data_IF_737604799495
#
_entry.id   IF_737604799495
#
_cell.length_a   1.000
_cell.length_b   1.000
_cell.length_c   1.000
_cell.angle_alpha   90.00
_cell.angle_beta   90.00
_cell.angle_gamma   90.00
#
_symmetry.space_group_name_H-M   'P 1'
#
loop_
_entity.id
_entity.type
_entity.pdbx_description
1 polymer ?
#
# COMPACT_ATOMS: atom_id res chain seq x y z
N UNK A 1 -17.30 -5.22 4.35
CA UNK A 1 -17.06 -3.70 3.77
C UNK A 1 -16.26 -4.19 2.87
N UNK A 2 -15.65 -3.02 1.75
CA UNK A 2 -14.47 -3.31 0.56
C UNK A 2 -13.60 -3.29 1.29
N UNK A 3 -12.85 -4.53 0.52
CA UNK A 3 -11.46 -4.83 0.90
C UNK A 3 -10.70 -4.98 0.02
N UNK A 4 -9.31 -4.88 0.40
CA UNK A 4 -7.81 -5.02 -0.61
C UNK A 4 -7.57 -6.01 -1.20
N UNK A 5 -8.04 -6.50 -2.72
CA UNK A 5 -8.00 -7.53 -3.49
C UNK A 5 -6.88 -8.03 -3.67
N UNK A 6 -6.50 -9.52 -2.40
CA UNK A 6 -5.61 -10.73 -2.51
C UNK A 6 -5.02 -10.26 -3.86
N UNK A 7 -6.01 -10.85 -4.77
CA UNK A 7 -5.09 -11.47 -6.15
C UNK A 7 -4.30 -10.22 -7.10
N UNK A 8 -5.37 -9.24 -7.03
CA UNK A 8 -4.00 -8.08 -7.30
C UNK A 8 -2.71 -7.88 -7.08
N UNK A 9 -2.89 -8.27 -5.90
CA UNK A 9 -1.70 -7.73 -4.67
C UNK A 9 -0.61 -9.18 -5.08
N UNK A 10 -1.04 -9.92 -5.02
CA UNK A 10 -0.30 -11.64 -5.44
C UNK A 10 0.06 -11.05 -6.87
N UNK A 11 -0.88 -10.83 -8.20
CA UNK A 11 -0.54 -10.55 -9.22
C UNK A 11 0.61 -9.58 -9.77
N UNK A 12 0.35 -8.70 -8.97
CA UNK A 12 1.55 -7.74 -9.05
C UNK A 12 2.83 -8.33 -8.99
N UNK A 13 2.60 -8.56 -7.56
CA UNK A 13 4.32 -9.12 -6.73
C UNK A 13 4.83 -10.25 -7.73
N UNK A 14 3.89 -11.61 -7.92
CA UNK A 14 4.41 -12.88 -8.84
C UNK A 14 4.97 -12.37 -10.27
N UNK A 15 3.97 -11.40 -10.92
CA UNK A 15 4.36 -10.60 -12.13
C UNK A 15 6.09 -9.60 -12.11
N UNK A 16 5.87 -8.58 -11.31
CA UNK A 16 6.75 -8.16 -10.59
C UNK A 16 8.09 -9.01 -11.28
N UNK A 17 8.02 -10.26 -9.47
CA UNK A 17 9.58 -10.67 -9.96
C UNK A 17 9.71 -11.78 -11.26
N UNK A 18 8.89 -12.30 -11.87
CA UNK A 18 8.63 -12.97 -13.05
C UNK A 18 9.56 -11.97 -14.05
N UNK A 19 9.29 -10.67 -14.20
CA UNK A 19 9.37 -9.73 -14.77
C UNK A 19 10.90 -9.11 -14.59
N UNK A 20 11.08 -8.98 -13.63
CA UNK A 20 12.64 -8.92 -12.77
C UNK A 20 13.76 -9.85 -13.29
N UNK A 21 13.28 -11.23 -13.28
CA UNK A 21 14.49 -12.23 -13.68
C UNK A 21 14.00 -12.51 -15.49
N UNK A 22 13.23 -11.92 -16.12
CA UNK A 22 13.35 -12.20 -17.42
C UNK A 22 14.19 -10.80 -17.85
N UNK A 23 13.90 -9.54 -17.45
CA UNK A 23 14.64 -8.26 -17.73
C UNK A 23 15.72 -8.50 -17.73
N UNK A 24 17.04 -9.91 -16.80
CA UNK A 24 18.02 -9.75 -16.83
C UNK A 24 18.27 -10.64 -17.49
N UNK A 25 18.02 -11.56 -18.16
CA UNK A 25 17.94 -12.33 -19.37
C UNK A 25 17.98 -11.98 -20.42
N UNK A 26 17.00 -11.31 -20.83
CA UNK A 26 16.81 -10.02 -21.90
C UNK A 26 18.12 -9.25 -22.27
N UNK A 27 18.52 -8.47 -21.06
CA UNK A 27 19.66 -7.36 -20.91
C UNK A 27 21.02 -8.62 -21.16
N UNK A 28 20.79 -9.67 -20.81
CA UNK A 28 22.18 -11.03 -20.88
C UNK A 28 22.46 -10.87 -22.79
N UNK A 29 21.13 -11.07 -23.52
CA UNK A 29 21.23 -11.53 -24.78
C UNK A 29 21.29 -9.77 -25.56
N UNK A 30 20.98 -9.26 -25.05
CA UNK A 30 21.30 -7.80 -25.66
C UNK A 30 22.62 -7.68 -25.94
N UNK A 31 23.69 -7.55 -24.57
CA UNK A 31 24.80 -8.16 -24.38
C UNK A 31 25.85 -8.92 -25.02
N UNK A 32 25.12 -9.74 -25.68
CA UNK A 32 25.89 -11.39 -26.42
C UNK A 32 24.96 -10.51 -28.26
N UNK A 33 24.94 -9.69 -28.60
CA UNK A 33 24.23 -9.04 -29.51
C UNK A 33 23.16 -10.25 -30.31
N UNK A 34 22.04 -10.76 -29.33
CA UNK A 34 21.35 -11.51 -30.13
C UNK A 34 20.03 -11.43 -29.17
N UNK A 35 19.01 -10.25 -29.49
CA UNK A 35 18.09 -9.99 -28.54
C UNK A 35 17.15 -10.63 -29.44
N UNK A 36 16.46 -11.68 -28.18
CA UNK A 36 14.76 -12.05 -28.70
C UNK A 36 13.84 -10.92 -28.43
N UNK A 37 13.11 -10.61 -29.33
CA UNK A 37 12.16 -10.10 -29.15
C UNK A 37 11.10 -10.34 -28.64
N UNK A 38 10.55 -11.68 -28.61
CA UNK A 38 9.84 -12.01 -27.82
C UNK A 38 9.86 -12.05 -26.27
N UNK A 39 11.14 -12.98 -25.71
CA UNK A 39 11.50 -12.14 -24.51
C UNK A 39 10.98 -11.05 -24.39
N UNK A 40 11.78 -9.92 -24.95
CA UNK A 40 11.23 -8.51 -24.52
C UNK A 40 10.18 -7.99 -24.87
N UNK A 41 9.32 -8.37 -25.44
CA UNK A 41 7.52 -8.41 -25.41
C UNK A 41 6.67 -8.86 -24.08
N UNK A 42 6.93 -10.33 -23.57
CA UNK A 42 6.86 -11.30 -22.48
C UNK A 42 7.18 -10.47 -21.07
N UNK A 43 8.38 -9.83 -21.43
CA UNK A 43 8.91 -8.63 -20.04
C UNK A 43 8.12 -7.49 -19.88
N UNK A 44 7.93 -6.53 -21.15
CA UNK A 44 7.18 -6.00 -21.11
C UNK A 44 6.03 -6.02 -20.36
N UNK A 45 5.22 -6.71 -21.29
CA UNK A 45 3.90 -7.49 -21.37
C UNK A 45 3.61 -7.84 -19.54
N UNK A 46 4.51 -8.86 -18.30
CA UNK A 46 4.29 -8.89 -16.96
C UNK A 46 4.57 -7.40 -16.30
N UNK A 47 5.42 -6.95 -16.72
CA UNK A 47 6.30 -5.70 -16.42
C UNK A 47 4.86 -4.29 -16.09
N UNK A 48 3.60 -4.60 -17.24
CA UNK A 48 2.76 -3.60 -16.90
C UNK A 48 1.44 -4.21 -16.42
N UNK A 49 1.32 -5.15 -16.37
CA UNK A 49 0.32 -6.01 -15.75
C UNK A 49 0.62 -5.92 -14.27
N UNK A 50 1.90 -6.26 -13.77
CA UNK A 50 2.64 -6.01 -12.13
C UNK A 50 2.06 -4.53 -11.85
N UNK A 51 2.84 -3.75 -12.66
CA UNK A 51 2.83 -2.38 -12.07
C UNK A 51 1.24 -1.93 -11.99
N UNK A 52 -0.21 -2.07 -12.69
CA UNK A 52 -1.04 -1.32 -13.03
C UNK A 52 -2.00 -2.08 -11.53
N UNK A 53 -1.66 -3.58 -11.43
CA UNK A 53 -2.06 -4.63 -10.34
C UNK A 53 -1.92 -3.77 -9.07
N UNK A 54 -0.18 -2.97 -8.91
CA UNK A 54 0.54 -2.86 -7.90
C UNK A 54 -0.44 -1.33 -7.59
N UNK A 55 -0.45 -0.75 -8.80
CA UNK A 55 -1.40 1.05 -8.50
C UNK A 55 -2.36 0.62 -8.25
N UNK A 56 -3.49 -0.11 -8.36
CA UNK A 56 -4.60 -0.49 -7.74
C UNK A 56 -4.67 -0.57 -6.62
N UNK A 57 -3.77 -1.90 -6.11
CA UNK A 57 -2.96 -2.06 -4.38
C UNK A 57 -3.31 -1.00 -3.37
N UNK A 58 -2.35 -0.73 -4.26
CA UNK A 58 -1.57 0.94 -3.31
C UNK A 58 -2.85 1.86 -3.41
N UNK A 59 -3.54 2.53 -4.50
CA UNK A 59 -4.77 2.66 -4.24
C UNK A 59 -5.62 2.17 -2.92
N UNK A 60 -6.21 1.12 -3.12
CA UNK A 60 -7.02 0.63 -2.10
C UNK A 60 -6.25 0.72 -0.70
N UNK A 61 -5.16 0.75 -0.75
CA UNK A 61 -4.29 0.78 0.83
C UNK A 61 -5.06 2.43 1.66
N UNK A 62 -5.15 3.27 0.78
CA UNK A 62 -5.09 4.53 1.24
C UNK A 62 -6.79 5.26 1.19
N UNK A 63 -7.10 4.54 0.07
CA UNK A 63 -9.15 4.46 0.56
C UNK A 63 -9.89 3.73 1.14
N UNK A 64 -9.11 2.71 1.55
CA UNK A 64 -10.09 1.70 2.45
C UNK A 64 -9.84 2.65 4.32
N UNK A 65 -8.42 2.92 4.37
CA UNK A 65 -8.13 3.23 5.73
C UNK A 65 -8.93 4.64 6.07
N UNK A 66 -9.12 5.90 4.44
CA UNK A 66 -10.21 7.00 4.53
C UNK A 66 -11.15 6.55 5.28
N UNK A 67 -11.67 5.62 4.57
CA UNK A 67 -13.52 4.99 5.03
C UNK A 67 -13.36 4.85 6.30
N UNK A 68 -12.11 4.17 6.61
CA UNK A 68 -12.66 3.48 8.12
C UNK A 68 -12.44 4.81 9.10
N UNK A 69 -11.08 5.84 8.72
CA UNK A 69 -10.79 6.81 9.61
C UNK A 69 -12.25 7.47 9.60
N UNK A 70 -13.07 7.66 8.77
CA UNK A 70 -13.93 8.33 8.26
C UNK A 70 -15.36 7.92 8.96
N UNK A 71 -15.59 6.31 8.88
CA UNK A 71 -15.89 5.77 9.87
C UNK A 71 -16.21 6.01 11.62
N UNK A 72 -14.91 5.73 11.86
CA UNK A 72 -14.26 6.25 13.18
C UNK A 72 -14.68 7.55 13.79
N UNK A 73 -14.36 8.87 13.00
CA UNK A 73 -14.74 10.11 13.00
C UNK A 73 -16.19 10.40 13.49
N UNK A 74 -16.87 9.38 12.29
CA UNK A 74 -18.55 9.76 12.92
C UNK A 74 -19.19 8.68 13.73
N UNK A 75 -18.19 7.67 14.46
CA UNK A 75 -18.63 7.09 15.38
C UNK A 75 -18.57 8.01 16.71
N UNK A 76 -17.52 8.70 16.81
CA UNK A 76 -16.92 9.59 18.15
C UNK A 76 -17.73 10.65 17.73
N UNK A 77 -17.96 11.52 17.17
CA UNK A 77 -19.19 12.59 17.22
C UNK A 77 -20.13 12.26 17.36
N UNK A 78 -20.96 11.02 16.84
CA UNK A 78 -21.94 10.78 17.55
C UNK A 78 -22.39 10.23 19.16
N UNK A 79 -21.29 9.53 19.66
CA UNK A 79 -20.90 9.36 21.17
C UNK A 79 -20.86 10.89 21.63
N UNK A 80 -20.40 11.85 21.15
CA UNK A 80 -19.80 13.48 21.85
C UNK A 80 -18.39 13.35 22.31
N UNK A 81 -17.41 12.46 21.60
CA UNK A 81 -16.12 12.35 22.12
C UNK A 81 -15.27 13.27 21.04
N UNK A 82 -14.82 14.16 21.90
CA UNK A 82 -13.97 15.21 20.92
C UNK A 82 -12.76 14.30 20.56
N UNK A 83 -12.36 14.19 19.40
CA UNK A 83 -11.32 14.04 18.29
C UNK A 83 -9.99 14.76 18.28
N UNK A 84 -9.21 15.03 18.20
CA UNK A 84 -8.41 16.48 18.37
C UNK A 84 -7.38 15.70 16.70
N UNK A 85 -7.73 15.20 16.48
CA UNK A 85 -7.03 14.44 15.04
C UNK A 85 -7.52 14.07 14.02
N UNK A 86 -7.33 13.85 12.92
CA UNK A 86 -8.07 13.54 11.82
C UNK A 86 -6.94 12.60 10.55
N UNK A 87 -6.48 11.47 11.06
CA UNK A 87 -5.21 11.12 10.41
C UNK A 87 -5.51 10.79 8.99
N UNK A 88 -5.80 11.26 8.14
CA UNK A 88 -6.23 11.46 6.42
C UNK A 88 -4.66 10.92 5.84
N UNK A 89 -4.92 9.61 4.87
CA UNK A 89 -4.22 9.57 4.19
C UNK A 89 -4.03 10.69 2.96
N UNK A 90 -3.27 11.49 2.76
CA UNK A 90 -3.55 13.01 1.52
C UNK A 90 -3.29 11.78 0.28
N UNK A 91 -4.03 12.19 -0.76
CA UNK A 91 -3.75 11.66 -2.31
C UNK A 91 -3.18 11.90 -2.87
N UNK A 92 -2.33 13.27 -3.08
CA UNK A 92 -1.13 14.44 -3.82
C UNK A 92 -0.13 13.30 -3.90
N UNK A 93 0.37 12.87 -2.33
CA UNK A 93 1.73 11.97 -3.01
C UNK A 93 1.61 10.91 -4.16
N UNK A 94 0.31 10.11 -3.83
CA UNK A 94 -0.14 8.96 -4.98
C UNK A 94 -0.18 9.74 -6.17
N UNK A 95 -0.59 10.11 -6.63
CA UNK A 95 -1.23 11.50 -8.09
C UNK A 95 0.18 11.42 -8.17
N UNK A 96 1.23 12.62 -7.71
CA UNK A 96 2.41 12.78 -8.12
C UNK A 96 3.10 11.29 -8.48
N UNK A 97 3.18 10.38 -7.65
CA UNK A 97 3.92 8.68 -8.06
C UNK A 97 3.69 8.64 -9.30
N UNK A 98 1.87 8.39 -9.42
CA UNK A 98 1.67 7.84 -11.03
C UNK A 98 2.28 8.78 -12.02
N UNK A 99 2.23 10.25 -11.75
CA UNK A 99 2.44 11.25 -12.67
C UNK A 99 3.85 10.77 -13.14
N UNK A 100 4.81 10.71 -12.26
CA UNK A 100 6.21 10.35 -12.57
C UNK A 100 6.29 9.25 -13.04
N UNK A 101 5.84 8.39 -12.67
CA UNK A 101 5.72 7.14 -13.19
C UNK A 101 5.37 6.96 -14.44
N UNK A 102 4.35 8.01 -14.95
CA UNK A 102 3.79 7.96 -16.34
C UNK A 102 5.09 8.96 -17.26
N UNK A 103 5.34 9.73 -16.78
CA UNK A 103 5.99 10.66 -17.40
C UNK A 103 7.70 9.80 -17.26
N UNK A 104 7.90 9.11 -16.69
CA UNK A 104 9.40 8.17 -16.73
C UNK A 104 9.27 7.11 -17.64
N UNK A 105 7.81 6.51 -18.23
CA UNK A 105 7.37 5.76 -19.16
C UNK A 105 7.56 6.64 -21.09
N UNK A 106 7.20 7.96 -20.56
CA UNK A 106 6.92 8.97 -22.34
C UNK A 106 8.40 9.50 -22.47
N UNK A 107 9.14 9.76 -21.30
CA UNK A 107 10.59 10.47 -21.70
C UNK A 107 11.44 9.46 -21.15
N UNK A 108 11.98 8.03 -21.52
CA UNK A 108 13.06 7.45 -21.21
C UNK A 108 14.06 7.60 -21.49
N UNK A 109 15.07 7.64 -20.46
CA UNK A 109 16.50 7.99 -19.85
C UNK A 109 16.54 9.46 -19.44
N UNK A 110 15.37 10.05 -19.03
CA UNK A 110 15.63 10.99 -18.30
C UNK A 110 15.27 10.71 -16.61
N UNK A 111 16.67 10.47 -15.97
CA UNK A 111 16.46 9.99 -13.96
C UNK A 111 15.54 10.90 -13.60
N UNK A 112 15.42 12.11 -13.48
CA UNK A 112 14.84 12.76 -12.82
C UNK A 112 13.25 12.19 -12.29
N UNK A 113 12.62 11.65 -13.31
CA UNK A 113 11.67 11.33 -13.44
C UNK A 113 11.59 10.07 -12.38
N UNK A 114 12.71 9.22 -12.60
CA UNK A 114 12.39 7.96 -11.71
C UNK A 114 13.11 8.45 -10.29
N UNK A 115 13.66 9.65 -10.16
CA UNK A 115 13.68 9.77 -8.50
C UNK A 115 12.68 10.44 -7.88
N UNK A 116 11.95 11.20 -8.80
CA UNK A 116 10.55 11.95 -7.86
C UNK A 116 9.50 11.34 -7.73
N UNK A 117 10.00 9.88 -8.89
CA UNK A 117 8.52 8.77 -8.45
C UNK A 117 9.01 8.14 -7.36
N UNK A 118 10.16 8.10 -6.91
CA UNK A 118 10.44 7.22 -6.09
C UNK A 118 10.31 8.16 -4.66
N UNK A 119 10.32 9.22 -4.87
CA UNK A 119 10.33 10.75 -3.30
C UNK A 119 9.17 10.47 -3.13
N UNK A 120 7.80 10.49 -3.91
CA UNK A 120 6.74 10.46 -3.94
C UNK A 120 5.64 9.08 -3.42
N UNK A 121 6.73 8.18 -3.56
CA UNK A 121 6.50 7.17 -3.11
C UNK A 121 6.45 6.66 -1.75
N UNK A 122 7.75 7.46 -1.55
CA UNK A 122 7.79 7.51 -0.20
C UNK A 122 7.55 8.30 1.05
N UNK A 123 6.84 9.31 0.45
CA UNK A 123 5.97 10.40 0.43
C UNK A 123 4.74 9.72 1.44
N UNK A 124 4.26 9.15 0.28
CA UNK A 124 2.87 8.16 0.24
C UNK A 124 2.85 7.20 1.72
N UNK A 125 4.07 6.41 1.84
CA UNK A 125 3.99 5.12 2.44
C UNK A 125 4.53 6.07 4.26
N UNK A 126 4.59 7.24 4.12
CA UNK A 126 4.82 7.94 5.12
C UNK A 126 3.53 8.28 5.57
N UNK A 127 2.72 8.94 4.89
CA UNK A 127 1.57 8.98 5.40
C UNK A 127 0.69 8.33 5.49
N UNK A 128 0.67 6.93 4.98
CA UNK A 128 0.32 5.45 4.98
C UNK A 128 0.57 5.42 6.37
N UNK A 129 1.68 4.68 6.70
CA UNK A 129 1.89 4.51 8.32
C UNK A 129 1.55 5.34 9.09
N UNK A 130 1.85 6.50 9.03
CA UNK A 130 1.09 7.79 10.17
C UNK A 130 -0.28 7.33 9.95
N UNK A 131 -1.47 7.25 9.16
CA UNK A 131 -2.48 6.75 9.48
C UNK A 131 -2.84 5.55 10.11
N UNK A 132 -2.32 4.68 9.93
CA UNK A 132 -2.33 3.50 9.95
C UNK A 132 -1.94 3.93 11.82
N UNK A 133 -0.66 3.84 12.28
CA UNK A 133 -0.55 4.56 13.83
C UNK A 133 -1.81 5.00 14.28
N UNK A 134 -1.88 6.13 13.89
CA UNK A 134 -2.90 7.05 14.46
C UNK A 134 -4.26 6.58 14.74
N UNK A 135 -4.60 5.65 13.48
CA UNK A 135 -5.79 5.18 13.53
C UNK A 135 -6.09 4.26 14.12
N UNK A 136 -5.13 2.90 14.59
CA UNK A 136 -5.18 2.68 15.98
C UNK A 136 -5.37 3.20 17.22
N UNK A 137 -4.65 3.31 17.61
CA UNK A 137 -4.39 4.73 18.66
C UNK A 137 -5.77 5.17 18.68
N UNK A 138 -6.25 5.82 18.00
CA UNK A 138 -8.00 6.27 18.18
C UNK A 138 -8.92 5.15 18.55
N UNK A 139 -8.71 4.54 17.67
CA UNK A 139 -9.16 3.22 18.04
C UNK A 139 -9.47 2.35 19.38
N UNK A 140 -8.44 2.26 20.17
CA UNK A 140 -7.79 1.67 21.12
C UNK A 140 -8.69 2.66 22.40
N UNK A 141 -7.95 4.00 22.11
CA UNK A 141 -9.01 4.57 22.73
C UNK A 141 -10.78 4.86 22.57
N UNK A 142 -11.16 4.65 21.62
CA UNK A 142 -12.44 4.79 21.27
C UNK A 142 -13.10 3.43 22.19
N UNK A 143 -13.29 2.58 21.70
CA UNK A 143 -13.41 0.90 21.72
C UNK A 143 -13.18 0.63 23.38
N UNK A 144 -12.40 1.12 24.07
CA UNK A 144 -12.14 0.82 25.91
C UNK A 144 -13.58 1.97 26.01
N UNK A 145 -12.86 3.49 25.69
CA UNK A 145 -13.72 4.54 26.57
C UNK A 145 -15.60 4.46 26.15
N UNK A 146 -16.00 3.93 25.07
CA UNK A 146 -17.31 4.07 24.66
C UNK A 146 -17.67 2.39 25.05
N UNK A 147 -17.06 1.16 25.06
CA UNK A 147 -17.59 0.10 25.29
C UNK A 147 -16.92 -0.94 26.38
N UNK A 148 -15.92 -0.34 26.53
CA UNK A 148 -15.16 -0.88 27.50
C UNK A 148 -14.21 -2.61 27.21
N UNK A 149 -13.88 -2.34 25.66
CA UNK A 149 -13.69 -3.62 24.66
C UNK A 149 -12.31 -2.62 24.61
N UNK A 150 -11.20 -4.33 25.16
CA UNK A 150 -9.93 -4.06 24.19
C UNK A 150 -9.49 -4.43 23.02
N UNK A 151 -9.30 -2.97 22.44
CA UNK A 151 -8.85 -3.27 21.00
C UNK A 151 -7.61 -3.56 20.95
N UNK A 152 -7.44 -4.31 19.97
CA UNK A 152 -5.86 -5.05 19.75
C UNK A 152 -5.48 -4.29 18.31
N UNK A 153 -4.17 -3.69 18.16
CA UNK A 153 -3.55 -3.41 17.13
C UNK A 153 -3.42 -4.40 16.47
N UNK A 154 -3.72 -4.34 15.02
CA UNK A 154 -3.39 -5.39 14.47
C UNK A 154 -2.44 -5.42 13.25
N UNK A 155 -2.34 -4.27 12.32
CA UNK A 155 -1.83 -3.58 11.73
C UNK A 155 0.01 -3.68 12.64
N UNK A 156 0.97 -3.86 11.74
CA UNK A 156 2.18 -4.07 12.61
C UNK A 156 3.07 -2.08 12.13
N UNK A 157 3.23 -1.46 13.39
CA UNK A 157 3.96 -0.59 13.26
C UNK A 157 5.02 -0.78 12.67
N UNK A 158 5.27 0.58 11.12
CA UNK A 158 6.55 0.45 10.56
C UNK A 158 7.01 1.66 10.51
N UNK A 159 8.37 2.02 10.49
CA UNK A 159 8.90 3.42 9.86
C UNK A 159 9.11 3.24 8.74
N UNK A 160 8.90 4.35 7.65
CA UNK A 160 9.36 4.44 6.27
C UNK A 160 10.53 4.46 6.00
N UNK A 161 11.86 4.81 7.04
CA UNK A 161 13.04 4.70 6.97
C UNK A 161 13.25 3.37 6.88
N UNK A 162 13.05 2.38 7.68
CA UNK A 162 13.14 0.86 8.02
C UNK A 162 12.95 0.40 6.52
N UNK A 163 11.32 0.21 6.40
CA UNK A 163 11.46 -0.06 5.45
C UNK A 163 11.96 0.35 3.58
N UNK A 164 12.30 1.17 3.62
CA UNK A 164 13.03 1.78 2.62
C UNK A 164 14.46 1.32 2.55
N UNK A 165 15.20 1.08 3.93
CA UNK A 165 16.57 0.43 3.66
C UNK A 165 16.29 -0.84 3.79
N UNK A 166 15.77 -1.77 4.40
CA UNK A 166 15.00 -3.42 4.21
C UNK A 166 15.05 -3.39 2.43
N UNK A 167 14.33 -2.41 1.90
CA UNK A 167 14.19 -2.71 1.00
C UNK A 167 15.44 -2.71 -0.20
N UNK A 168 15.96 -1.93 0.19
CA UNK A 168 17.23 -1.43 -0.86
C UNK A 168 18.77 -2.57 -0.31
N UNK A 169 18.52 -3.13 0.87
CA UNK A 169 19.31 -4.38 1.57
C UNK A 169 18.88 -5.70 0.65
N UNK A 170 17.66 -5.59 0.54
CA UNK A 170 17.15 -6.95 -0.07
C UNK A 170 17.19 -6.91 -1.24
N UNK A 171 17.13 -6.05 -2.36
CA UNK A 171 17.27 -5.61 -3.53
C UNK A 171 15.62 -6.01 -4.08
N UNK A 172 14.78 -5.49 -3.03
CA UNK A 172 13.23 -5.00 -3.71
C UNK A 172 12.78 -6.47 -2.59
N UNK A 173 13.12 -7.41 -2.13
CA UNK A 173 12.37 -9.04 -1.97
C UNK A 173 11.78 -8.54 -0.79
N UNK A 174 11.96 -7.39 -0.03
CA UNK A 174 11.18 -7.06 1.21
C UNK A 174 10.48 -6.32 0.51
N UNK A 175 10.17 -5.38 0.00
CA UNK A 175 8.92 -4.89 -0.92
C UNK A 175 7.87 -5.87 -1.40
N UNK A 176 8.55 -6.65 -2.11
CA UNK A 176 7.33 -7.42 -2.41
C UNK A 176 6.70 -8.13 -1.41
N UNK A 177 7.36 -8.92 -0.70
CA UNK A 177 6.65 -9.00 0.63
C UNK A 177 5.59 -8.14 1.73
N UNK A 178 6.33 -7.15 1.90
CA UNK A 178 5.50 -5.83 2.42
C UNK A 178 4.29 -5.64 1.39
N UNK A 179 4.07 -6.16 -0.05
CA UNK A 179 2.92 -5.71 -0.38
C UNK A 179 2.05 -6.50 0.09
N UNK A 180 2.20 -7.61 -0.07
CA UNK A 180 1.51 -8.87 0.31
C UNK A 180 0.86 -8.61 1.80
N UNK A 181 1.70 -8.82 2.60
CA UNK A 181 1.73 -8.62 4.33
C UNK A 181 1.10 -7.17 4.45
N UNK A 182 1.02 -6.11 4.05
CA UNK A 182 0.09 -5.19 4.65
C UNK A 182 -1.17 -5.02 3.92
N UNK A 183 -1.36 -5.74 2.92
CA UNK A 183 -2.88 -5.70 2.45
C UNK A 183 -3.22 -6.91 3.12
N UNK A 184 -2.56 -7.86 3.62
CA UNK A 184 -3.51 -8.75 4.68
C UNK A 184 -3.76 -8.33 5.82
N UNK A 185 -2.92 -7.47 6.53
CA UNK A 185 -2.84 -6.67 7.66
C UNK A 185 -4.17 -5.58 7.60
N UNK A 186 -3.92 -4.86 6.51
CA UNK A 186 -5.27 -3.47 6.23
C UNK A 186 -6.80 -4.63 6.12
N UNK A 187 -6.75 -5.93 5.53
CA UNK A 187 -8.00 -6.44 5.67
C UNK A 187 -8.58 -7.13 6.94
N UNK A 188 -7.76 -7.61 7.77
CA UNK A 188 -7.75 -8.63 9.15
C UNK A 188 -8.17 -6.97 10.15
N UNK A 189 -7.40 -5.91 9.83
CA UNK A 189 -7.84 -4.87 10.51
C UNK A 189 -9.66 -4.73 10.16
N UNK A 190 -9.51 -4.07 9.18
CA UNK A 190 -11.05 -3.81 8.69
C UNK A 190 -12.27 -4.86 9.18
N UNK A 191 -11.35 -6.24 9.04
CA UNK A 191 -12.70 -7.65 9.52
C UNK A 191 -12.82 -7.30 11.03
N UNK A 192 -11.85 -7.12 12.12
CA UNK A 192 -11.52 -7.24 13.66
C UNK A 192 -12.78 -5.87 13.55
N UNK A 193 -12.78 -4.56 12.94
CA UNK A 193 -13.66 -3.52 12.89
C UNK A 193 -14.97 -4.15 12.59
N UNK A 194 -15.33 -4.60 11.68
CA UNK A 194 -16.63 -4.90 11.29
C UNK A 194 -17.28 -5.43 12.48
N UNK A 195 -16.35 -6.86 13.04
CA UNK A 195 -16.70 -7.79 13.52
C UNK A 195 -17.38 -7.37 15.05
N UNK A 196 -16.37 -6.01 15.77
CA UNK A 196 -16.67 -5.62 16.93
C UNK A 196 -17.76 -5.03 16.90
N UNK A 197 -18.17 -4.07 15.65
CA UNK A 197 -19.42 -3.28 15.91
C UNK A 197 -20.47 -4.21 15.49
N UNK A 198 -20.48 -4.91 14.84
CA UNK A 198 -21.66 -5.94 14.62
C UNK A 198 -22.25 -6.98 15.77
N UNK A 199 -21.32 -7.13 17.10
CA UNK A 199 -21.30 -7.69 18.01
C UNK A 199 -21.96 -7.03 19.23
N UNK A 200 -21.57 -5.19 19.14
CA UNK A 200 -22.55 -4.32 19.61
C UNK A 200 -24.12 -3.67 19.05
N UNK A 201 -24.22 -3.80 18.15
CA UNK A 201 -25.39 -3.19 17.62
C UNK A 201 -26.19 -4.90 18.09
N UNK A 202 -26.04 -6.22 17.75
CA UNK A 202 -26.87 -7.57 18.15
C UNK A 202 -27.09 -7.20 19.99
N UNK A 203 -26.23 -6.68 20.66
CA UNK A 203 -26.65 -6.36 22.33
C UNK A 203 -27.38 -4.99 22.61
N UNK A 204 -27.75 -4.25 21.99
CA UNK A 204 -28.51 -2.75 22.05
C UNK A 204 -29.83 -2.98 21.78
#
# INVERSE_FOLDING_TARGET
MKRVNMNLAWMGVVFSAMSSILLLEYYREILAGSPSYTLGTVTLFLSLISTISLLIVYRQWSVLLNINVLQTLRLAEQRSVNLNEKPFVPNWPYIAFIAFWFFEFLFAGIWIFSLLQLIFFVIFLHYLFETIRKLQEIKIYLYRTLFNIDYKPVIKERNVLSVFLLTLFTLGVYWLYLVVRLSREINEFLDMDDQIMRNLEVKS
#
